data_IF_862609204064
#
_entry.id   IF_862609204064
#
_cell.length_a   1.000
_cell.length_b   1.000
_cell.length_c   1.000
_cell.angle_alpha   90.00
_cell.angle_beta   90.00
_cell.angle_gamma   90.00
#
_symmetry.space_group_name_H-M   'P 1'
#
loop_
_entity.id
_entity.type
_entity.pdbx_description
1 polymer ?
#
# COMPACT_ATOMS: atom_id res chain seq x y z
N UNK A 1 15.53 6.15 -42.39
CA UNK A 1 14.51 5.84 -41.15
C UNK A 1 14.77 4.76 -40.29
N UNK A 2 14.82 5.55 -38.80
CA UNK A 2 15.27 5.01 -37.90
C UNK A 2 14.29 4.62 -37.02
N UNK A 3 14.33 3.26 -36.79
CA UNK A 3 13.46 2.15 -36.17
C UNK A 3 12.76 2.75 -34.95
N UNK A 4 11.62 3.09 -35.06
CA UNK A 4 10.46 3.63 -33.86
C UNK A 4 10.84 2.96 -32.83
N UNK A 5 11.31 1.50 -33.03
CA UNK A 5 11.74 0.35 -31.61
C UNK A 5 13.01 0.86 -31.00
N UNK A 6 13.52 1.91 -31.63
CA UNK A 6 14.94 2.32 -30.71
C UNK A 6 15.03 3.37 -29.77
N UNK A 7 13.88 3.93 -30.62
CA UNK A 7 13.19 5.55 -29.46
C UNK A 7 13.09 5.21 -28.13
N UNK A 8 11.98 4.12 -28.15
CA UNK A 8 11.17 3.75 -26.71
C UNK A 8 11.81 3.18 -26.13
N UNK A 9 13.09 2.20 -26.48
CA UNK A 9 13.73 1.66 -25.01
C UNK A 9 15.03 2.85 -24.73
N UNK A 10 15.24 3.18 -25.46
CA UNK A 10 16.24 4.74 -25.37
C UNK A 10 15.60 5.40 -23.68
N UNK A 11 14.35 5.82 -24.15
CA UNK A 11 13.17 6.75 -23.36
C UNK A 11 13.32 5.97 -21.72
N UNK A 12 13.02 4.56 -22.11
CA UNK A 12 12.75 3.37 -20.70
C UNK A 12 13.77 3.57 -19.85
N UNK A 13 15.14 3.60 -20.60
CA UNK A 13 16.49 3.23 -19.75
C UNK A 13 16.61 4.61 -19.13
N UNK A 14 16.85 5.67 -19.88
CA UNK A 14 16.81 7.09 -19.01
C UNK A 14 15.79 7.10 -17.86
N UNK A 15 14.46 7.30 -18.12
CA UNK A 15 13.65 7.00 -16.88
C UNK A 15 14.05 6.20 -15.83
N UNK A 16 14.35 4.89 -16.18
CA UNK A 16 14.97 4.11 -15.09
C UNK A 16 16.20 4.43 -14.56
N UNK A 17 16.72 4.84 -15.04
CA UNK A 17 18.39 6.16 -14.64
C UNK A 17 17.64 7.23 -13.81
N UNK A 18 16.84 7.64 -14.33
CA UNK A 18 16.55 9.23 -13.57
C UNK A 18 15.62 8.56 -12.33
N UNK A 19 15.30 7.22 -11.91
CA UNK A 19 14.25 6.95 -11.06
C UNK A 19 14.82 5.78 -9.95
N UNK A 20 16.32 6.09 -10.06
CA UNK A 20 17.17 4.82 -9.47
C UNK A 20 16.62 5.22 -8.40
N UNK A 21 16.79 6.46 -7.78
CA UNK A 21 16.55 7.09 -6.44
C UNK A 21 15.11 6.55 -5.56
N UNK A 22 14.15 6.23 -6.32
CA UNK A 22 12.89 5.63 -6.11
C UNK A 22 13.34 4.41 -5.85
N UNK A 23 14.11 3.65 -6.04
CA UNK A 23 14.00 2.23 -5.94
C UNK A 23 14.88 1.92 -4.78
N UNK A 24 15.94 2.81 -4.36
CA UNK A 24 16.33 2.86 -3.13
C UNK A 24 15.70 3.25 -1.95
N UNK A 25 14.70 4.12 -2.08
CA UNK A 25 14.12 4.80 -1.04
C UNK A 25 12.72 3.75 -0.98
N UNK A 26 12.29 3.10 -1.47
CA UNK A 26 11.12 2.23 -1.76
C UNK A 26 12.01 0.87 -1.08
N UNK A 27 13.18 0.38 -1.26
CA UNK A 27 13.89 -0.77 -0.87
C UNK A 27 13.91 -0.58 0.44
N UNK A 28 14.53 0.78 0.95
CA UNK A 28 14.83 1.14 2.29
C UNK A 28 13.47 1.35 3.33
N UNK A 29 12.39 1.82 2.31
CA UNK A 29 11.10 2.30 3.17
C UNK A 29 10.65 0.41 3.58
N UNK A 30 10.76 -0.58 2.36
CA UNK A 30 10.00 -1.61 2.60
C UNK A 30 10.74 -2.65 3.76
N UNK A 31 12.35 -2.47 3.99
CA UNK A 31 13.05 -2.84 4.67
C UNK A 31 13.00 -2.60 6.10
N UNK A 32 12.80 -1.24 6.14
CA UNK A 32 12.57 -0.85 7.78
C UNK A 32 10.79 -1.27 8.18
N UNK A 33 9.76 -1.21 7.16
CA UNK A 33 8.29 -1.58 7.24
C UNK A 33 8.16 -2.75 7.39
N UNK A 34 8.46 -3.63 6.85
CA UNK A 34 8.22 -4.94 6.61
C UNK A 34 9.44 -5.90 6.93
N UNK A 35 10.37 -6.00 6.78
CA UNK A 35 11.54 -6.73 6.78
C UNK A 35 11.93 -7.41 7.95
N UNK A 36 12.23 -5.85 8.89
CA UNK A 36 12.92 -5.39 10.05
C UNK A 36 12.01 -6.37 11.37
N UNK A 37 10.80 -5.57 11.36
CA UNK A 37 9.54 -6.31 12.47
C UNK A 37 9.09 -7.58 12.12
N UNK A 38 9.09 -8.16 10.79
CA UNK A 38 9.09 -9.45 11.12
C UNK A 38 9.80 -10.50 11.37
N UNK A 39 11.25 -9.82 11.13
CA UNK A 39 12.45 -10.70 11.56
C UNK A 39 12.32 -10.36 13.13
N UNK A 40 12.59 -9.40 13.53
CA UNK A 40 12.38 -9.30 15.09
C UNK A 40 11.66 -9.77 15.43
N UNK A 41 10.28 -9.62 15.03
CA UNK A 41 8.85 -10.35 15.88
C UNK A 41 9.17 -12.08 16.01
N UNK A 42 9.95 -12.82 14.69
CA UNK A 42 10.07 -14.09 14.61
C UNK A 42 11.38 -14.51 15.50
N UNK A 43 12.16 -13.45 15.78
CA UNK A 43 13.42 -13.81 16.51
C UNK A 43 12.64 -14.15 18.21
N UNK A 44 12.37 -12.64 18.42
CA UNK A 44 11.72 -12.60 20.14
C UNK A 44 10.41 -13.75 20.15
N UNK A 45 9.80 -14.49 19.34
CA UNK A 45 9.14 -15.70 19.72
C UNK A 45 9.50 -16.51 19.75
N UNK A 46 11.06 -16.87 19.14
CA UNK A 46 11.82 -18.26 19.35
C UNK A 46 12.42 -17.97 20.49
N UNK A 47 13.30 -16.90 20.76
CA UNK A 47 13.91 -16.45 22.25
C UNK A 47 12.65 -17.04 23.39
N UNK A 48 11.49 -16.80 23.41
CA UNK A 48 10.82 -16.65 24.19
C UNK A 48 10.35 -18.33 24.25
N UNK A 49 9.81 -18.93 23.39
CA UNK A 49 10.09 -20.31 23.80
C UNK A 49 11.35 -21.16 24.26
N UNK A 50 12.75 -20.81 23.84
CA UNK A 50 13.62 -21.20 24.39
C UNK A 50 13.77 -20.80 25.62
N UNK A 51 13.27 -19.67 26.68
CA UNK A 51 13.19 -18.94 27.58
C UNK A 51 12.17 -20.35 28.19
N UNK A 52 11.27 -20.52 28.26
CA UNK A 52 9.69 -21.57 28.38
C UNK A 52 10.77 -23.01 28.63
N UNK A 53 11.36 -22.88 27.56
CA UNK A 53 12.18 -24.55 27.52
C UNK A 53 12.81 -24.70 28.83
N UNK A 54 13.89 -23.83 29.10
CA UNK A 54 14.70 -23.51 30.39
C UNK A 54 13.63 -23.87 31.54
N UNK A 55 12.85 -22.85 31.65
CA UNK A 55 11.97 -23.07 32.85
C UNK A 55 11.47 -24.14 33.19
N UNK A 56 11.23 -25.09 32.31
CA UNK A 56 10.66 -26.49 32.28
C UNK A 56 9.04 -26.41 31.96
N UNK A 57 8.60 -25.49 31.74
CA UNK A 57 7.24 -25.11 31.38
C UNK A 57 6.76 -26.57 30.68
N UNK A 58 5.46 -26.88 31.05
CA UNK A 58 4.29 -28.20 30.52
C UNK A 58 4.13 -28.30 28.76
N UNK A 59 4.26 -28.93 28.32
CA UNK A 59 4.50 -29.04 26.76
C UNK A 59 2.80 -28.30 26.65
N UNK A 60 2.36 -28.65 27.24
CA UNK A 60 0.60 -27.66 26.98
C UNK A 60 0.77 -26.27 26.94
N UNK A 61 1.91 -26.05 27.98
CA UNK A 61 1.82 -24.47 27.65
C UNK A 61 2.85 -23.64 26.51
N UNK A 62 3.83 -24.83 26.50
CA UNK A 62 4.44 -24.47 25.27
C UNK A 62 3.89 -24.49 23.72
N UNK A 63 2.72 -25.46 23.86
CA UNK A 63 2.29 -25.44 22.45
C UNK A 63 1.08 -24.24 22.22
N UNK A 64 0.61 -24.08 23.41
CA UNK A 64 -0.68 -22.52 23.37
C UNK A 64 0.53 -21.34 23.07
N UNK A 65 1.86 -21.07 24.00
CA UNK A 65 2.80 -20.30 23.57
C UNK A 65 2.94 -20.40 21.93
N UNK A 66 3.28 -21.72 21.66
CA UNK A 66 3.79 -21.51 19.99
C UNK A 66 2.34 -21.21 18.83
N UNK A 67 1.53 -21.25 19.41
CA UNK A 67 -0.13 -21.13 18.78
C UNK A 67 -0.05 -19.40 18.25
N UNK A 68 0.33 -19.00 19.87
CA UNK A 68 -0.07 -17.53 20.19
C UNK A 68 1.32 -16.74 19.00
N UNK A 69 2.64 -17.30 19.41
CA UNK A 69 3.65 -17.11 17.86
C UNK A 69 3.27 -16.55 17.19
N UNK A 70 2.50 -18.14 16.67
CA UNK A 70 2.26 -18.20 15.29
C UNK A 70 1.30 -17.35 14.45
N UNK A 71 0.00 -16.84 15.44
CA UNK A 71 -0.82 -15.63 14.90
C UNK A 71 -0.31 -14.53 15.29
N UNK A 72 0.59 -14.20 15.92
CA UNK A 72 1.21 -12.83 15.91
C UNK A 72 2.28 -12.55 14.62
N UNK A 73 2.95 -13.79 14.50
CA UNK A 73 3.93 -13.97 13.18
C UNK A 73 3.20 -13.79 11.85
N UNK A 74 2.22 -14.32 11.55
CA UNK A 74 1.30 -13.91 10.93
C UNK A 74 0.63 -12.64 10.57
N UNK A 75 0.44 -11.55 11.15
CA UNK A 75 0.36 -10.25 11.46
C UNK A 75 1.50 -9.56 10.38
N UNK A 76 2.93 -9.69 11.53
CA UNK A 76 3.75 -9.06 10.47
C UNK A 76 4.14 -9.86 9.05
N UNK A 77 3.91 -11.42 9.22
CA UNK A 77 4.34 -11.90 7.61
C UNK A 77 3.14 -11.65 6.52
N UNK A 78 2.03 -11.36 6.96
CA UNK A 78 0.51 -11.09 6.01
C UNK A 78 0.38 -10.22 5.89
N UNK A 79 1.34 -8.92 6.38
CA UNK A 79 1.20 -7.65 6.14
C UNK A 79 0.12 -6.71 6.42
N UNK A 80 -0.40 -7.25 7.40
CA UNK A 80 -1.38 -6.10 8.33
C UNK A 80 -0.66 -5.31 9.14
N UNK A 81 0.65 -4.96 8.97
CA UNK A 81 1.04 -4.06 10.28
C UNK A 81 0.83 -2.64 9.15
N UNK A 82 0.79 -1.98 9.88
CA UNK A 82 0.41 -0.54 9.76
C UNK A 82 1.03 0.41 9.24
N UNK A 83 2.88 0.01 9.34
CA UNK A 83 4.01 0.39 8.83
C UNK A 83 3.89 0.35 7.59
N UNK A 84 3.92 -0.95 7.25
CA UNK A 84 3.51 -1.01 5.90
C UNK A 84 2.99 -0.40 4.88
N UNK A 85 1.60 -0.74 5.49
CA UNK A 85 0.36 0.86 5.15
C UNK A 85 1.26 1.87 4.73
N UNK A 86 1.15 2.70 5.72
CA UNK A 86 1.56 3.99 5.70
C UNK A 86 3.30 4.09 4.64
N UNK A 87 3.91 3.03 4.48
CA UNK A 87 5.11 3.18 3.38
C UNK A 87 4.50 3.07 2.19
N UNK A 88 3.27 1.99 2.07
CA UNK A 88 2.90 1.59 0.33
C UNK A 88 2.13 3.48 -0.03
N UNK A 89 1.16 4.06 1.23
CA UNK A 89 0.74 5.73 0.78
C UNK A 89 1.63 6.57 0.98
N UNK A 90 2.76 6.41 1.55
CA UNK A 90 3.98 7.53 1.40
C UNK A 90 4.53 7.75 0.07
N UNK A 91 4.95 5.96 -0.41
CA UNK A 91 5.57 6.22 -1.79
C UNK A 91 4.86 6.21 -2.93
N UNK A 92 3.28 5.74 -2.70
CA UNK A 92 2.48 6.35 -3.54
C UNK A 92 2.74 8.05 -3.94
N UNK A 93 2.92 8.76 -2.84
CA UNK A 93 2.21 9.79 -2.86
C UNK A 93 3.50 10.86 -3.56
N UNK A 94 4.77 10.06 -3.04
CA UNK A 94 6.26 10.38 -3.69
C UNK A 94 6.41 10.00 -4.94
N UNK A 95 6.30 9.06 -5.12
CA UNK A 95 6.48 8.28 -6.73
C UNK A 95 5.57 8.94 -7.67
N UNK A 96 4.31 9.37 -6.91
CA UNK A 96 3.35 10.00 -8.32
C UNK A 96 3.73 11.41 -8.25
N UNK A 97 3.93 12.07 -7.32
CA UNK A 97 4.49 13.88 -7.63
C UNK A 97 5.95 13.59 -7.93
N UNK A 98 6.97 12.77 -7.74
CA UNK A 98 8.23 12.82 -8.35
C UNK A 98 8.52 12.54 -10.23
N UNK A 99 7.75 11.53 -10.41
CA UNK A 99 7.55 11.09 -11.80
C UNK A 99 6.96 12.44 -12.95
N UNK A 100 5.88 12.97 -12.24
CA UNK A 100 5.49 13.58 -12.87
C UNK A 100 5.61 15.31 -12.49
N UNK A 101 7.04 15.55 -11.81
CA UNK A 101 7.14 16.84 -11.54
C UNK A 101 8.06 17.30 -12.62
N UNK A 102 8.17 17.12 -13.55
CA UNK A 102 9.10 17.84 -14.78
C UNK A 102 7.85 18.58 -15.14
N UNK A 103 6.59 18.54 -14.78
CA UNK A 103 5.56 19.22 -15.19
C UNK A 103 5.72 20.45 -15.21
N UNK A 104 5.58 20.81 -13.57
CA UNK A 104 6.14 21.98 -13.21
C UNK A 104 7.31 22.86 -13.54
N UNK A 105 8.32 22.52 -14.53
CA UNK A 105 9.01 23.04 -14.87
C UNK A 105 9.52 23.39 -16.45
N UNK A 106 9.04 24.49 -16.69
CA UNK A 106 8.81 25.01 -17.91
C UNK A 106 10.36 23.72 -18.92
N UNK A 107 11.70 24.32 -18.80
CA UNK A 107 12.75 23.69 -19.22
C UNK A 107 12.71 22.25 -19.65
N UNK A 108 11.87 21.66 -18.70
CA UNK A 108 12.12 20.09 -18.67
C UNK A 108 10.81 20.03 -19.73
N UNK A 109 9.50 20.60 -19.45
CA UNK A 109 8.44 20.34 -20.44
C UNK A 109 8.87 21.04 -21.62
N UNK A 110 9.41 21.94 -22.39
CA UNK A 110 9.68 21.93 -23.61
C UNK A 110 10.74 21.49 -24.03
N UNK A 111 11.71 20.33 -23.03
CA UNK A 111 12.99 19.08 -23.78
C UNK A 111 12.13 18.38 -24.09
N UNK A 112 10.53 17.65 -22.86
CA UNK A 112 9.97 17.23 -23.38
C UNK A 112 8.96 16.64 -24.82
N UNK A 113 8.39 17.97 -24.79
CA UNK A 113 7.80 18.29 -26.14
C UNK A 113 8.47 18.36 -27.05
N UNK A 114 9.98 18.36 -27.38
CA UNK A 114 10.46 18.79 -28.33
C UNK A 114 10.69 17.30 -28.81
N UNK A 115 10.64 16.24 -28.56
CA UNK A 115 10.56 14.90 -28.50
C UNK A 115 9.87 14.02 -29.51
N UNK A 116 10.37 13.78 -30.72
CA UNK A 116 9.40 13.17 -31.54
C UNK A 116 8.47 11.59 -30.96
N UNK A 117 8.17 12.01 -29.80
CA UNK A 117 7.08 11.11 -29.09
C UNK A 117 5.58 11.28 -28.56
N UNK A 118 4.69 10.70 -28.54
CA UNK A 118 3.41 10.98 -28.80
C UNK A 118 3.44 10.84 -27.47
N UNK A 119 2.52 12.10 -27.00
CA UNK A 119 2.15 12.50 -24.90
C UNK A 119 1.81 11.09 -24.21
N UNK A 120 0.89 10.79 -24.45
CA UNK A 120 0.47 9.16 -24.32
C UNK A 120 1.20 8.00 -23.79
N UNK A 121 2.14 7.67 -24.56
CA UNK A 121 3.99 7.17 -24.63
C UNK A 121 4.47 7.61 -23.65
N UNK A 122 4.76 9.30 -23.87
CA UNK A 122 5.56 9.90 -22.71
C UNK A 122 5.16 9.48 -21.11
N UNK A 123 4.09 9.92 -21.42
CA UNK A 123 2.74 9.66 -19.89
C UNK A 123 2.81 8.19 -19.17
N UNK A 124 2.75 6.91 -20.50
CA UNK A 124 2.58 5.76 -19.90
C UNK A 124 3.72 5.28 -19.82
N UNK A 125 5.14 5.65 -20.14
CA UNK A 125 6.50 5.09 -19.92
C UNK A 125 6.65 6.01 -18.09
N UNK A 126 6.75 6.91 -17.92
CA UNK A 126 6.93 7.23 -16.80
C UNK A 126 5.71 7.12 -15.73
N UNK A 127 4.73 6.63 -15.83
CA UNK A 127 3.48 5.94 -15.40
C UNK A 127 3.78 4.51 -14.89
N UNK A 128 4.56 3.71 -15.69
CA UNK A 128 4.59 2.46 -15.69
C UNK A 128 6.41 2.44 -15.19
N UNK A 129 6.99 3.00 -15.32
CA UNK A 129 8.98 3.52 -14.68
C UNK A 129 8.76 3.62 -13.66
N UNK A 130 7.61 4.60 -12.65
CA UNK A 130 7.20 5.04 -11.58
C UNK A 130 7.03 3.54 -10.65
N UNK A 131 5.82 3.08 -11.42
CA UNK A 131 5.00 1.74 -10.37
C UNK A 131 5.82 0.44 -10.58
N UNK A 132 6.97 0.23 -11.29
CA UNK A 132 7.67 -0.80 -11.13
C UNK A 132 9.08 -0.38 -10.19
N UNK A 133 9.11 1.26 -10.00
CA UNK A 133 10.33 1.25 -9.31
C UNK A 133 9.79 0.70 -7.81
N UNK A 134 8.60 0.61 -7.38
CA UNK A 134 8.19 0.88 -5.70
C UNK A 134 7.34 -0.91 -5.97
N UNK A 135 6.91 -1.37 -7.03
CA UNK A 135 6.24 -2.80 -6.89
C UNK A 135 7.36 -3.77 -6.72
N UNK A 136 8.31 -3.39 -7.70
CA UNK A 136 9.49 -4.62 -7.71
C UNK A 136 10.40 -4.34 -6.85
N UNK A 137 11.22 -3.81 -5.62
CA UNK A 137 11.63 -3.66 -4.53
C UNK A 137 10.44 -4.71 -3.29
N UNK A 138 9.12 -3.86 -3.60
CA UNK A 138 8.30 -4.68 -2.33
C UNK A 138 8.05 -5.93 -2.54
N UNK A 139 7.74 -6.48 -4.09
CA UNK A 139 7.93 -8.04 -4.40
C UNK A 139 9.30 -8.93 -3.76
N UNK A 140 10.11 -8.61 -4.11
CA UNK A 140 11.58 -9.09 -4.05
C UNK A 140 11.64 -9.13 -2.40
N UNK A 141 10.99 -8.09 -1.40
CA UNK A 141 11.52 -8.48 -0.18
C UNK A 141 10.17 -8.97 0.51
N UNK A 142 8.63 -9.14 -0.51
CA UNK A 142 7.92 -10.00 0.47
C UNK A 142 8.09 -11.39 -0.06
N UNK A 143 8.92 -11.60 -0.87
CA UNK A 143 9.56 -13.26 -1.06
C UNK A 143 10.59 -13.54 0.02
N UNK A 144 11.64 -12.38 0.12
CA UNK A 144 12.33 -12.66 0.83
C UNK A 144 12.27 -12.97 2.52
N UNK A 145 10.93 -12.35 3.13
CA UNK A 145 10.36 -12.31 4.41
C UNK A 145 9.76 -13.64 4.22
N UNK A 146 9.34 -14.10 3.15
CA UNK A 146 8.54 -15.64 2.97
C UNK A 146 9.57 -16.28 3.38
N UNK A 147 10.83 -16.56 2.63
CA UNK A 147 11.61 -17.76 3.14
C UNK A 147 12.38 -17.63 4.04
N UNK A 148 12.71 -16.05 4.67
CA UNK A 148 13.09 -16.21 6.11
C UNK A 148 11.95 -16.68 7.03
N UNK A 149 10.72 -16.55 7.00
CA UNK A 149 9.87 -16.91 7.57
C UNK A 149 9.35 -18.59 7.77
N UNK A 150 9.73 -19.83 6.77
CA UNK A 150 10.07 -20.58 6.46
C UNK A 150 11.53 -21.27 6.81
N UNK A 151 12.96 -20.65 7.21
CA UNK A 151 13.83 -21.01 7.42
C UNK A 151 13.89 -21.43 8.92
N UNK A 152 13.15 -20.18 9.69
CA UNK A 152 13.04 -20.05 10.97
C UNK A 152 11.86 -20.65 11.33
N UNK A 153 10.72 -21.52 10.65
CA UNK A 153 10.30 -22.37 10.81
C UNK A 153 8.30 -22.06 11.58
N UNK A 154 8.14 -21.26 10.83
CA UNK A 154 7.25 -20.08 10.75
C UNK A 154 6.11 -20.36 9.83
N UNK A 155 6.57 -21.23 8.67
CA UNK A 155 5.80 -21.76 7.21
C UNK A 155 4.24 -21.52 7.63
N UNK A 156 3.77 -22.55 8.67
CA UNK A 156 2.48 -22.50 8.81
C UNK A 156 1.83 -21.51 9.27
N UNK A 157 2.36 -20.52 9.51
CA UNK A 157 1.90 -19.31 10.19
C UNK A 157 0.87 -18.57 8.89
N UNK A 158 1.27 -18.45 7.90
CA UNK A 158 0.02 -17.92 6.40
C UNK A 158 0.04 -19.13 5.53
N UNK A 159 -1.19 -19.53 5.02
CA UNK A 159 -1.66 -20.01 4.07
C UNK A 159 -0.94 -19.12 2.95
N UNK A 160 -0.42 -19.67 1.55
CA UNK A 160 0.22 -19.46 0.57
C UNK A 160 -1.22 -18.96 -0.15
N UNK A 161 -2.21 -19.12 -0.14
CA UNK A 161 -3.68 -18.18 -0.93
C UNK A 161 -3.54 -16.60 -0.02
N UNK A 162 -3.91 -17.00 1.41
CA UNK A 162 -3.72 -15.43 2.17
C UNK A 162 -2.82 -14.87 1.62
N UNK A 163 -1.34 -14.88 1.89
CA UNK A 163 0.11 -14.56 1.30
C UNK A 163 -0.39 -13.67 -0.04
N UNK A 164 -0.82 -14.20 -1.27
CA UNK A 164 -0.82 -14.02 -2.87
C UNK A 164 -1.91 -13.00 -2.06
N UNK A 165 -2.82 -12.93 -1.73
CA UNK A 165 -4.09 -11.99 -1.55
C UNK A 165 -3.61 -10.82 -1.31
N UNK A 166 -3.09 -10.99 -0.34
CA UNK A 166 -2.46 -9.67 0.44
C UNK A 166 -1.55 -8.69 -0.74
N UNK A 167 -0.72 -9.72 -1.34
CA UNK A 167 0.71 -8.99 -2.30
C UNK A 167 -0.46 -8.53 -3.06
N UNK A 168 -1.35 -8.70 -3.47
CA UNK A 168 -2.74 -8.57 -4.90
C UNK A 168 -3.49 -7.33 -4.04
N UNK A 169 -3.77 -7.03 -3.36
CA UNK A 169 -4.47 -5.92 -2.37
C UNK A 169 -3.27 -4.77 -1.92
N UNK A 170 -2.22 -5.24 -1.99
CA UNK A 170 -1.04 -3.90 -1.37
C UNK A 170 -1.05 -3.53 -2.86
N UNK A 171 -0.59 -3.87 -4.29
CA UNK A 171 -0.29 -3.69 -5.09
C UNK A 171 -1.65 -2.87 -5.73
N UNK A 172 -2.78 -3.25 -5.88
CA UNK A 172 -4.12 -3.22 -6.09
C UNK A 172 -4.32 -1.09 -5.41
N UNK A 173 -4.05 -0.91 -4.21
CA UNK A 173 -3.89 -0.56 -3.51
C UNK A 173 -2.81 1.20 -3.59
N UNK A 174 -1.83 0.32 -3.41
CA UNK A 174 -0.56 1.30 -4.57
C UNK A 174 -1.13 1.36 -5.20
N UNK A 175 -1.17 1.10 -6.74
CA UNK A 175 -1.76 1.39 -8.05
C UNK A 175 -2.86 2.49 -8.22
N UNK A 176 -3.43 2.28 -7.07
CA UNK A 176 -5.00 3.84 -7.03
C UNK A 176 -4.28 4.72 -6.39
N UNK A 177 -3.42 4.72 -5.58
CA UNK A 177 -3.22 6.08 -4.50
C UNK A 177 -1.76 6.38 -5.63
N UNK A 178 -0.97 5.63 -6.43
CA UNK A 178 -0.34 5.97 -7.43
C UNK A 178 -0.87 7.12 -8.51
N UNK A 179 -1.81 6.65 -9.19
CA UNK A 179 -2.69 7.01 -10.32
C UNK A 179 -3.07 8.34 -9.38
N UNK A 180 -3.83 8.19 -8.52
CA UNK A 180 -4.32 10.21 -7.60
C UNK A 180 -3.47 10.63 -7.74
N UNK A 181 -2.53 9.76 -7.11
CA UNK A 181 -1.43 11.01 -7.19
C UNK A 181 -0.63 11.77 -8.32
N UNK A 182 -0.79 11.16 -9.50
CA UNK A 182 -0.05 11.04 -10.78
C UNK A 182 -1.42 12.40 -11.34
N UNK A 183 -2.60 12.08 -11.48
CA UNK A 183 -3.77 12.68 -11.84
C UNK A 183 -3.44 14.25 -11.21
N UNK A 184 -3.35 13.92 -9.57
CA UNK A 184 -3.40 15.60 -9.03
C UNK A 184 -1.91 16.38 -9.60
N UNK A 185 -0.61 15.56 -9.49
CA UNK A 185 0.31 16.35 -10.04
C UNK A 185 -0.04 17.35 -11.55
N UNK A 186 -0.17 16.04 -12.07
CA UNK A 186 -1.01 16.40 -13.54
C UNK A 186 -1.71 17.81 -13.71
N UNK A 187 -3.16 17.67 -13.26
CA UNK A 187 -3.68 19.16 -12.50
C UNK A 187 -3.88 20.46 -12.44
N UNK A 188 -2.13 20.09 -10.91
CA UNK A 188 -1.67 21.31 -10.69
C UNK A 188 -0.66 21.76 -11.53
N UNK A 189 -0.66 23.34 -11.75
CA UNK A 189 0.96 23.97 -11.82
C UNK A 189 2.13 24.04 -10.78
N UNK A 190 1.87 23.78 -9.38
CA UNK A 190 3.22 23.83 -8.39
C UNK A 190 2.80 22.35 -8.21
N UNK A 191 4.08 21.60 -7.08
CA UNK A 191 4.75 20.56 -7.16
C UNK A 191 3.99 21.17 -5.18
N UNK A 192 4.11 21.90 -4.50
CA UNK A 192 3.06 22.06 -3.40
C UNK A 192 1.40 21.91 -3.09
N UNK A 193 0.97 22.64 -4.42
CA UNK A 193 -0.54 22.93 -4.30
C UNK A 193 -1.15 20.85 -4.77
N UNK A 194 0.19 20.64 -5.93
CA UNK A 194 -0.32 19.25 -6.09
C UNK A 194 -0.25 18.24 -4.33
N UNK A 195 0.69 18.71 -3.69
CA UNK A 195 0.46 17.53 -2.17
C UNK A 195 -0.42 17.73 -1.73
N UNK A 196 -0.74 19.33 -1.74
CA UNK A 196 -1.93 20.05 -1.00
C UNK A 196 -3.41 18.72 -1.64
N UNK A 197 -3.76 18.97 -2.59
CA UNK A 197 -4.57 18.25 -3.36
C UNK A 197 -5.16 16.37 -2.85
N UNK A 198 -3.58 16.54 -3.06
CA UNK A 198 -3.56 14.76 -2.69
C UNK A 198 -3.88 14.39 -1.04
N UNK A 199 -3.51 15.21 -0.15
CA UNK A 199 -3.65 14.99 0.86
C UNK A 199 -5.12 15.37 1.31
N UNK A 200 -6.13 16.03 0.36
CA UNK A 200 -7.06 16.46 0.70
C UNK A 200 -8.10 15.15 0.22
N UNK A 201 -7.84 14.90 -1.03
CA UNK A 201 -8.80 13.78 -1.88
C UNK A 201 -8.35 12.53 -1.01
N UNK A 202 -6.98 12.13 -0.28
CA UNK A 202 -7.37 11.37 0.54
C UNK A 202 -8.36 11.11 1.72
N UNK A 203 -7.90 12.36 2.85
CA UNK A 203 -8.23 12.84 3.55
C UNK A 203 -9.53 13.60 3.63
N UNK A 204 -10.63 13.98 2.67
CA UNK A 204 -11.75 14.43 2.32
C UNK A 204 -12.78 13.92 3.08
N UNK A 205 -13.26 12.41 2.42
CA UNK A 205 -14.46 11.09 3.04
C UNK A 205 -14.29 11.32 4.19
N UNK A 206 -12.95 11.63 4.45
CA UNK A 206 -12.53 11.02 6.02
C UNK A 206 -13.56 12.86 6.82
N UNK A 207 -12.62 13.54 6.50
CA UNK A 207 -13.26 15.17 7.28
C UNK A 207 -14.87 15.35 7.12
N UNK A 208 -15.26 15.12 5.95
CA UNK A 208 -16.61 15.24 5.50
C UNK A 208 -17.56 14.36 6.31
N UNK A 209 -17.30 12.97 6.32
CA UNK A 209 -18.22 12.19 7.54
C UNK A 209 -17.99 12.64 8.74
N UNK A 210 -17.14 12.98 9.46
CA UNK A 210 -16.57 13.18 10.68
C UNK A 210 -16.93 14.75 11.05
N UNK A 211 -17.30 15.90 10.01
CA UNK A 211 -18.33 16.78 10.19
C UNK A 211 -19.39 16.45 10.26
N UNK A 212 -19.97 15.42 9.40
CA UNK A 212 -21.76 15.70 9.33
C UNK A 212 -21.97 15.20 10.73
N UNK A 213 -20.98 13.92 10.96
CA UNK A 213 -21.69 13.01 12.34
C UNK A 213 -21.49 14.16 13.68
N UNK A 214 -20.34 15.19 13.50
CA UNK A 214 -20.47 16.14 14.24
C UNK A 214 -21.67 16.71 14.50
N UNK A 215 -22.00 17.04 13.31
CA UNK A 215 -23.38 18.36 13.32
C UNK A 215 -24.63 17.73 13.60
N UNK A 216 -24.66 16.55 13.21
CA UNK A 216 -25.72 15.62 13.93
C UNK A 216 -25.96 15.33 15.80
N UNK A 217 -24.94 15.26 16.02
CA UNK A 217 -24.57 15.01 17.33
C UNK A 217 -24.72 16.89 18.28
N UNK A 218 -24.90 17.77 17.34
CA UNK A 218 -24.82 19.00 17.78
C UNK A 218 -26.17 19.59 18.05
N UNK A 219 -26.66 19.21 17.16
CA UNK A 219 -27.85 19.99 16.49
C UNK A 219 -29.42 18.71 16.70
N UNK A 220 -28.97 17.13 16.47
CA UNK A 220 -30.42 16.65 16.70
C UNK A 220 -29.81 15.63 17.94
N UNK A 221 -30.37 16.38 19.57
CA UNK A 221 -30.59 15.44 20.55
C UNK A 221 -31.18 14.06 20.74
N UNK A 222 -31.85 13.44 19.95
CA UNK A 222 -32.72 12.34 20.22
C UNK A 222 -31.19 11.67 18.97
N UNK A 223 -30.10 11.97 18.59
CA UNK A 223 -29.04 11.13 17.72
C UNK A 223 -28.25 10.84 18.61
N UNK A 224 -28.45 9.60 18.43
CA UNK A 224 -27.22 8.53 19.13
C UNK A 224 -26.01 8.10 18.45
N UNK A 225 -24.59 8.71 18.84
CA UNK A 225 -23.76 8.59 18.16
C UNK A 225 -23.30 7.33 17.86
N UNK A 226 -23.32 6.97 16.19
CA UNK A 226 -22.87 5.78 15.39
C UNK A 226 -21.40 5.52 16.12
N UNK A 227 -21.95 4.01 16.64
CA UNK A 227 -20.58 3.31 16.90
C UNK A 227 -19.95 3.38 16.14
N UNK A 228 -18.22 3.39 16.67
CA UNK A 228 -17.40 3.42 15.98
C UNK A 228 -17.17 2.57 14.65
N UNK A 229 -17.07 1.35 15.34
CA UNK A 229 -17.94 0.32 13.96
C UNK A 229 -18.49 1.01 12.86
N UNK A 230 -19.78 1.66 12.84
CA UNK A 230 -20.49 1.62 12.21
C UNK A 230 -19.70 3.04 10.89
N UNK A 231 -18.99 3.68 12.08
CA UNK A 231 -18.40 5.25 11.07
C UNK A 231 -17.53 4.36 10.45
N UNK A 232 -16.82 3.43 11.00
CA UNK A 232 -15.72 3.12 9.78
C UNK A 232 -16.45 2.67 8.50
N UNK A 233 -17.78 1.87 8.75
CA UNK A 233 -18.75 1.76 7.27
C UNK A 233 -18.72 2.36 6.14
N UNK A 234 -18.64 3.60 6.75
CA UNK A 234 -19.08 4.63 5.97
C UNK A 234 -17.47 5.55 5.10
N UNK A 235 -16.76 5.43 6.31
CA UNK A 235 -15.05 5.70 5.68
C UNK A 235 -14.87 4.88 4.43
N UNK A 236 -15.42 3.89 3.61
CA UNK A 236 -15.05 2.95 2.54
C UNK A 236 -15.01 4.12 0.95
N UNK A 237 -15.36 5.63 1.18
CA UNK A 237 -15.26 6.28 0.11
C UNK A 237 -13.79 6.90 0.48
N UNK A 238 -12.97 7.14 1.66
CA UNK A 238 -11.81 7.31 1.30
C UNK A 238 -10.62 5.78 1.21
N UNK A 239 -9.78 5.59 -0.12
CA UNK A 239 -8.69 4.87 -0.22
C UNK A 239 -8.17 4.69 0.92
N UNK A 240 -7.22 5.47 1.40
CA UNK A 240 -6.50 5.45 2.63
C UNK A 240 -7.00 4.72 3.71
N UNK A 241 -8.09 4.87 4.48
CA UNK A 241 -9.39 4.60 5.32
C UNK A 241 -9.59 3.38 5.12
N UNK A 242 -9.92 2.42 3.96
CA UNK A 242 -10.39 1.55 3.26
C UNK A 242 -9.20 0.40 3.48
N UNK A 243 -8.22 1.28 2.91
CA UNK A 243 -6.71 0.39 2.75
C UNK A 243 -6.54 -0.26 4.44
N UNK A 244 -6.14 0.80 5.09
CA UNK A 244 -6.19 0.31 6.76
C UNK A 244 -7.30 -0.05 7.26
N UNK A 245 -8.51 -0.75 7.10
CA UNK A 245 -9.54 -1.07 7.02
C UNK A 245 -9.50 -3.05 6.40
N UNK A 246 -8.97 -2.68 5.14
CA UNK A 246 -9.18 -4.15 4.42
C UNK A 246 -8.55 -4.97 5.29
N UNK A 247 -7.43 -4.07 5.47
CA UNK A 247 -6.36 -5.56 6.57
C UNK A 247 -5.70 -5.16 8.04
N UNK A 248 -6.85 -4.17 8.54
CA UNK A 248 -7.06 -3.79 9.97
C UNK A 248 -7.60 -5.05 10.33
N UNK A 249 -6.06 -5.36 11.47
CA UNK A 249 -6.80 -6.70 12.17
C UNK A 249 -8.02 -6.25 13.42
N UNK A 250 -8.75 -7.02 13.32
CA UNK A 250 -9.27 -7.78 14.50
C UNK A 250 -8.82 -9.11 14.52
N UNK A 251 -7.60 -9.05 15.40
CA UNK A 251 -7.27 -10.27 15.91
C UNK A 251 -7.90 -11.76 15.67
N UNK A 252 -6.79 -12.12 14.49
CA UNK A 252 -7.61 -13.70 14.41
C UNK A 252 -9.16 -13.97 13.90
N UNK A 253 -9.37 -12.61 12.60
CA UNK A 253 -10.09 -12.73 11.60
C UNK A 253 -9.20 -13.53 10.80
N UNK A 254 -9.20 -13.89 9.58
CA UNK A 254 -8.90 -13.82 8.01
C UNK A 254 -9.25 -13.11 6.86
N UNK A 255 -8.56 -12.19 5.98
CA UNK A 255 -9.18 -11.67 5.11
C UNK A 255 -10.15 -11.85 4.39
N UNK A 256 -10.95 -12.62 4.75
CA UNK A 256 -12.43 -13.22 4.01
C UNK A 256 -13.59 -12.53 5.33
N UNK A 257 -12.91 -12.60 6.49
CA UNK A 257 -14.14 -12.29 7.65
C UNK A 257 -13.96 -10.61 7.58
N UNK A 258 -12.99 -9.83 7.15
CA UNK A 258 -12.50 -8.87 7.20
C UNK A 258 -13.16 -8.01 5.82
N UNK A 259 -13.56 -8.77 4.80
CA UNK A 259 -14.44 -8.20 3.80
C UNK A 259 -15.70 -8.83 3.73
N UNK A 260 -16.20 -9.63 4.65
CA UNK A 260 -17.34 -9.80 5.12
C UNK A 260 -18.33 -9.18 5.56
N UNK A 261 -17.41 -8.26 6.92
CA UNK A 261 -17.79 -7.24 7.20
C UNK A 261 -17.97 -6.13 7.09
N UNK A 262 -17.12 -5.97 5.57
CA UNK A 262 -17.74 -4.84 4.94
C UNK A 262 -18.78 -4.74 4.11
N UNK A 263 -19.72 -5.40 4.28
CA UNK A 263 -20.67 -6.29 3.51
C UNK A 263 -21.25 -6.63 2.14
N UNK A 264 -19.76 -7.00 1.09
CA UNK A 264 -19.52 -6.82 0.22
C UNK A 264 -18.32 -8.15 -0.11
N UNK A 265 -18.65 -8.76 -0.76
CA UNK A 265 -17.63 -10.39 -0.68
C UNK A 265 -15.98 -9.48 -1.49
N UNK A 266 -15.14 -9.39 -0.68
CA UNK A 266 -13.55 -9.20 -1.16
C UNK A 266 -13.69 -9.38 -2.57
N UNK A 267 -13.44 -9.78 -3.50
CA UNK A 267 -13.68 -9.72 -4.88
C UNK A 267 -14.19 -8.36 -5.47
N UNK A 268 -15.55 -8.02 -4.77
CA UNK A 268 -16.18 -7.22 -4.91
C UNK A 268 -15.55 -5.88 -4.85
N UNK A 269 -15.19 -5.29 -4.06
CA UNK A 269 -14.12 -4.15 -3.42
C UNK A 269 -12.67 -4.42 -4.08
N UNK A 270 -12.28 -5.30 -4.30
CA UNK A 270 -10.71 -5.55 -5.45
C UNK A 270 -11.52 -4.74 -6.48
N UNK A 271 -12.53 -5.48 -7.18
CA UNK A 271 -13.07 -4.73 -8.90
C UNK A 271 -13.33 -3.77 -8.36
N UNK A 272 -14.02 -2.96 -7.76
CA UNK A 272 -14.33 -1.74 -7.31
C UNK A 272 -13.25 -0.50 -7.62
N UNK A 273 -12.17 -0.96 -6.68
CA UNK A 273 -10.43 -0.06 -6.72
C UNK A 273 -9.85 -0.24 -7.95
N UNK A 274 -10.06 -1.86 -8.56
CA UNK A 274 -9.20 -2.05 -9.66
C UNK A 274 -9.92 -0.70 -10.81
N UNK A 275 -11.14 -1.32 -11.03
CA UNK A 275 -11.63 -0.27 -12.22
C UNK A 275 -11.40 1.35 -11.83
N UNK A 276 -11.88 1.59 -10.66
CA UNK A 276 -11.75 3.04 -10.55
C UNK A 276 -9.92 3.42 -10.61
N UNK A 277 -9.23 2.48 -10.38
CA UNK A 277 -7.40 3.15 -10.49
C UNK A 277 -7.13 2.71 -12.28
N UNK A 278 -7.83 1.90 -12.57
CA UNK A 278 -7.64 1.78 -14.49
C UNK A 278 -8.31 3.15 -15.07
N UNK A 279 -9.91 3.78 -14.52
CA UNK A 279 -10.54 4.65 -14.84
C UNK A 279 -9.46 5.93 -14.54
N UNK A 280 -8.94 6.20 -13.96
CA UNK A 280 -7.98 7.04 -13.33
C UNK A 280 -6.44 7.05 -14.60
N UNK A 281 -6.67 5.99 -14.61
CA UNK A 281 -5.26 5.67 -15.28
C UNK A 281 -5.52 6.06 -16.73
N UNK A 282 -6.72 5.90 -17.59
CA UNK A 282 -7.36 5.99 -18.57
C UNK A 282 -7.44 7.37 -18.81
N UNK A 283 -7.43 8.59 -17.85
CA UNK A 283 -7.88 9.91 -18.17
C UNK A 283 -6.57 10.73 -18.40
#
# INVERSE_FOLDING_TARGET
MMSRSSSSKGLVRDGVRRSLWAVVLSTLAFVVSMLLPSLMNMQQALENRKGMIVDGARASELAQSWKSSLADAAIYIGGENALVKLAVILLAVVAGTAMFAYLHDKRKVDFYHSLPVSREKLYLVNFVTGAVCVIAPYLVLRVLTLVCAHAMGFGEAVSVGTYLGVILCDILFFLLMYAMSALSTILCGNTIIALLLQLWVYLAPLAIQMMHEGLLSLYCKTYDSISYSDLFNHLRLSPAATYFMVNGANYGSGLADNFIRAGKPAYMLLAEYAAAALFIIAL
#
